data_IF_413768673633
#
_entry.id   IF_413768673633
#
_cell.length_a   1.000
_cell.length_b   1.000
_cell.length_c   1.000
_cell.angle_alpha   90.00
_cell.angle_beta   90.00
_cell.angle_gamma   90.00
#
_symmetry.space_group_name_H-M   'P 1'
#
loop_
_entity.id
_entity.type
_entity.pdbx_description
1 polymer ?
#
# COMPACT_ATOMS: atom_id res chain seq x y z
N UNK A 1 -3.07 18.86 43.00
CA UNK A 1 -2.21 17.94 43.83
C UNK A 1 -1.27 17.09 43.27
N UNK A 2 0.43 17.55 43.10
CA UNK A 2 0.78 17.34 44.25
C UNK A 2 1.96 18.48 44.00
N UNK A 3 1.96 19.67 45.24
CA UNK A 3 2.64 20.73 44.62
C UNK A 3 3.95 20.28 44.91
N UNK A 4 5.46 20.32 44.46
CA UNK A 4 6.75 20.82 44.73
C UNK A 4 7.39 22.07 44.36
N UNK A 5 7.55 22.63 45.57
CA UNK A 5 8.31 23.84 45.97
C UNK A 5 8.98 24.34 44.56
N UNK A 6 9.13 25.68 44.93
CA UNK A 6 10.34 25.85 43.97
C UNK A 6 11.56 25.99 44.83
N UNK A 7 12.91 25.17 43.99
CA UNK A 7 14.02 24.82 44.75
C UNK A 7 14.92 25.98 44.73
N UNK A 8 14.97 26.59 46.00
CA UNK A 8 15.50 27.92 47.03
C UNK A 8 16.55 27.72 45.93
N UNK A 9 16.98 28.78 44.98
CA UNK A 9 18.48 29.51 45.15
C UNK A 9 19.22 28.92 45.79
N UNK A 10 20.14 28.01 45.48
CA UNK A 10 21.70 27.68 45.77
C UNK A 10 22.58 28.63 44.73
N UNK A 11 22.74 29.94 45.34
CA UNK A 11 23.72 30.62 44.95
C UNK A 11 24.92 29.96 45.23
N UNK A 12 25.97 29.84 43.98
CA UNK A 12 27.52 29.51 44.39
C UNK A 12 27.50 30.01 45.23
N UNK A 13 28.48 29.53 46.52
CA UNK A 13 28.97 30.57 47.05
C UNK A 13 30.26 31.90 46.54
N UNK A 14 29.72 31.23 45.25
CA UNK A 14 30.74 32.31 44.62
C UNK A 14 30.10 33.75 43.74
N UNK A 15 28.69 33.57 44.49
CA UNK A 15 27.62 35.19 43.90
C UNK A 15 27.78 36.44 44.93
N UNK A 16 28.47 36.26 45.49
CA UNK A 16 29.27 37.34 46.13
C UNK A 16 30.47 37.63 44.98
N UNK A 17 30.67 38.58 44.40
CA UNK A 17 31.25 39.48 43.95
C UNK A 17 32.60 39.87 44.94
N UNK A 18 33.27 38.50 45.54
CA UNK A 18 34.29 39.23 46.28
C UNK A 18 35.21 39.70 44.95
N UNK A 19 34.99 41.09 45.39
CA UNK A 19 36.23 41.83 44.34
C UNK A 19 37.38 41.10 45.61
N UNK A 20 37.71 39.99 45.38
CA UNK A 20 39.28 39.77 45.59
C UNK A 20 39.83 41.27 44.84
N UNK A 21 39.15 42.59 45.49
CA UNK A 21 40.77 43.70 45.66
C UNK A 21 41.94 42.71 46.62
N UNK A 22 42.75 42.79 46.31
CA UNK A 22 44.05 43.00 46.48
C UNK A 22 43.92 43.94 47.30
N UNK A 23 43.91 44.94 48.30
CA UNK A 23 43.79 45.85 48.94
C UNK A 23 44.84 46.75 47.93
N UNK A 24 45.03 47.82 47.68
CA UNK A 24 45.87 48.73 46.74
C UNK A 24 46.94 48.88 48.29
N UNK A 25 47.47 47.76 49.01
CA UNK A 25 48.11 47.49 50.42
C UNK A 25 49.31 48.92 49.86
N UNK A 26 48.98 49.99 50.08
CA UNK A 26 50.29 50.92 49.62
C UNK A 26 51.63 50.46 49.48
N UNK A 27 52.10 49.83 48.43
CA UNK A 27 53.38 48.69 48.30
C UNK A 27 54.26 50.10 48.60
N UNK A 28 54.54 49.94 49.85
CA UNK A 28 55.79 50.95 50.04
C UNK A 28 56.88 50.08 48.72
N UNK A 29 57.02 50.86 47.45
CA UNK A 29 58.12 50.89 46.72
C UNK A 29 59.58 50.86 47.28
N UNK A 30 60.08 49.87 48.46
CA UNK A 30 61.24 49.83 48.15
C UNK A 30 61.29 48.87 47.22
N UNK A 31 61.73 48.97 46.11
CA UNK A 31 62.03 48.46 45.07
C UNK A 31 63.00 47.34 45.79
N UNK A 32 63.16 46.18 45.00
CA UNK A 32 63.53 44.88 45.57
C UNK A 32 65.08 45.04 46.03
N UNK A 33 65.24 45.69 44.79
CA UNK A 33 66.80 46.00 44.78
C UNK A 33 67.05 47.27 45.85
N UNK A 34 66.59 48.00 46.34
CA UNK A 34 66.84 48.96 47.24
C UNK A 34 66.78 48.45 49.18
N UNK A 35 66.03 47.18 49.06
CA UNK A 35 66.72 46.36 50.26
C UNK A 35 68.00 45.86 50.45
N UNK A 36 68.46 45.51 49.84
CA UNK A 36 69.90 45.38 49.46
C UNK A 36 70.72 46.09 49.84
N UNK A 37 70.51 47.83 49.22
CA UNK A 37 71.01 48.70 49.33
C UNK A 37 71.44 49.86 51.00
N UNK A 38 70.25 49.15 51.61
CA UNK A 38 69.97 49.79 52.62
C UNK A 38 70.57 49.78 54.12
N UNK A 39 71.28 51.00 54.54
CA UNK A 39 72.32 50.98 55.70
C UNK A 39 71.26 51.47 56.62
N UNK A 40 72.10 51.18 57.51
CA UNK A 40 70.95 51.61 59.27
C UNK A 40 72.27 52.09 59.95
N UNK A 41 71.59 53.30 60.67
CA UNK A 41 73.16 53.43 61.90
C UNK A 41 72.71 52.55 62.91
N UNK A 42 74.28 52.61 63.47
CA UNK A 42 74.82 51.89 64.72
C UNK A 42 74.08 52.21 65.86
N UNK A 43 74.27 51.36 66.96
CA UNK A 43 73.95 51.74 68.16
C UNK A 43 74.65 50.59 69.25
N UNK A 44 74.88 51.34 70.37
CA UNK A 44 75.89 50.55 71.22
C UNK A 44 75.20 49.23 71.89
N UNK A 45 73.93 48.78 71.63
CA UNK A 45 73.78 47.08 71.31
C UNK A 45 72.96 46.93 70.43
N UNK A 46 73.04 47.30 69.24
CA UNK A 46 72.90 47.14 67.90
C UNK A 46 73.19 45.16 67.28
N UNK A 47 72.82 45.01 66.53
CA UNK A 47 72.99 43.66 65.39
C UNK A 47 74.40 44.03 64.53
N UNK A 48 75.15 43.37 64.50
CA UNK A 48 76.11 43.20 63.42
C UNK A 48 76.07 44.38 61.86
N UNK A 49 76.47 44.90 61.74
CA UNK A 49 76.52 45.28 59.98
C UNK A 49 76.20 44.69 59.22
N UNK A 50 77.55 43.74 59.26
CA UNK A 50 77.48 42.69 57.70
C UNK A 50 76.75 41.51 58.29
N UNK A 51 76.08 40.99 58.93
CA UNK A 51 74.98 39.70 59.32
C UNK A 51 73.67 40.36 58.40
N UNK A 52 73.13 41.32 59.50
CA UNK A 52 72.23 42.53 58.77
C UNK A 52 72.49 42.43 57.08
N UNK A 53 73.67 43.15 56.24
CA UNK A 53 73.68 43.28 55.15
C UNK A 53 73.59 42.05 54.55
N UNK A 54 74.35 40.64 55.12
CA UNK A 54 73.94 39.39 54.18
C UNK A 54 72.37 39.06 53.84
N UNK A 55 72.07 39.56 55.46
CA UNK A 55 70.48 39.04 55.44
C UNK A 55 69.91 39.79 54.70
N UNK A 56 69.63 41.16 54.21
CA UNK A 56 68.85 42.08 53.35
C UNK A 56 69.61 41.20 51.98
N UNK A 57 70.70 40.89 51.69
CA UNK A 57 71.07 40.26 49.92
C UNK A 57 69.99 38.91 49.67
N UNK A 58 70.26 38.45 51.28
CA UNK A 58 68.90 37.12 50.62
C UNK A 58 68.08 37.44 50.15
N UNK A 59 67.38 38.32 51.75
CA UNK A 59 65.54 38.12 51.53
C UNK A 59 65.60 38.92 50.42
N UNK A 60 66.47 40.05 49.71
CA UNK A 60 66.27 40.40 48.75
C UNK A 60 66.10 39.84 47.58
N UNK A 61 66.77 38.85 47.62
CA UNK A 61 67.23 37.80 46.30
C UNK A 61 65.55 36.68 46.36
N UNK A 62 65.20 36.34 47.30
CA UNK A 62 64.11 35.93 47.75
C UNK A 62 62.91 36.46 47.52
N UNK A 63 62.59 37.97 47.96
CA UNK A 63 61.64 38.87 47.40
C UNK A 63 61.72 39.15 45.58
N UNK A 64 62.28 38.95 44.90
CA UNK A 64 62.55 39.29 43.83
C UNK A 64 62.12 37.46 43.18
N UNK A 65 62.40 36.66 43.80
CA UNK A 65 62.03 35.12 43.35
C UNK A 65 60.60 34.92 43.11
N UNK A 66 60.41 35.23 44.57
CA UNK A 66 58.57 35.35 44.78
C UNK A 66 57.29 36.33 43.82
N UNK A 67 58.42 37.63 43.34
CA UNK A 67 57.71 38.42 42.44
C UNK A 67 57.57 37.80 41.32
N UNK A 68 58.80 37.37 40.93
CA UNK A 68 58.69 36.56 38.91
C UNK A 68 57.71 35.49 39.20
N UNK A 69 57.83 34.72 40.08
CA UNK A 69 56.69 33.99 40.53
C UNK A 69 55.33 33.99 40.30
N UNK A 70 55.03 35.33 41.28
CA UNK A 70 53.51 35.74 41.00
C UNK A 70 53.35 36.02 39.95
N UNK A 71 54.32 36.88 39.00
CA UNK A 71 54.10 37.60 37.73
C UNK A 71 53.63 36.36 37.01
N UNK A 72 54.46 35.07 37.28
CA UNK A 72 54.20 33.84 36.11
C UNK A 72 52.84 33.26 36.41
N UNK A 73 52.09 33.15 37.72
CA UNK A 73 51.35 32.47 38.22
C UNK A 73 50.07 33.99 37.72
N UNK A 74 50.11 34.70 37.67
CA UNK A 74 49.32 35.78 37.01
C UNK A 74 48.88 35.50 35.49
N UNK A 75 50.01 35.44 35.22
CA UNK A 75 50.20 34.79 33.25
C UNK A 75 49.57 34.06 32.94
N UNK A 76 49.40 32.64 34.11
CA UNK A 76 49.15 31.45 33.48
C UNK A 76 47.83 31.44 33.93
N UNK A 77 47.28 32.49 34.89
CA UNK A 77 45.94 32.41 35.80
C UNK A 77 45.42 33.01 34.23
N UNK A 78 45.29 34.13 33.84
CA UNK A 78 44.92 35.08 32.54
C UNK A 78 44.95 33.62 31.35
N UNK A 79 45.70 32.99 31.19
CA UNK A 79 45.90 32.29 30.10
C UNK A 79 44.86 31.12 30.45
N UNK A 80 45.15 30.57 31.53
CA UNK A 80 43.78 29.26 31.95
C UNK A 80 42.32 29.88 31.64
N UNK A 81 41.54 31.47 32.17
CA UNK A 81 40.78 32.29 32.31
C UNK A 81 40.33 32.10 30.33
N UNK A 82 41.36 32.55 29.64
CA UNK A 82 41.22 32.59 28.10
C UNK A 82 40.67 31.49 27.57
N UNK A 83 41.62 30.75 28.03
CA UNK A 83 41.12 28.81 27.51
C UNK A 83 39.95 28.63 28.01
N UNK A 84 39.46 29.05 29.31
CA UNK A 84 37.97 28.31 29.69
C UNK A 84 36.97 29.52 29.05
N UNK A 85 36.96 30.33 28.85
CA UNK A 85 35.85 31.17 27.94
C UNK A 85 35.57 30.95 27.04
N UNK A 86 36.90 30.36 25.72
CA UNK A 86 36.74 29.82 24.65
C UNK A 86 35.98 28.84 24.87
N UNK A 87 36.50 27.84 25.59
CA UNK A 87 35.70 26.75 25.82
C UNK A 87 34.39 26.56 26.29
N UNK A 88 33.94 27.27 27.00
CA UNK A 88 32.53 27.60 27.25
C UNK A 88 31.65 28.01 25.96
N UNK A 89 32.27 29.23 25.39
CA UNK A 89 31.61 30.04 23.92
C UNK A 89 31.26 28.44 23.08
N UNK A 90 32.44 27.58 22.56
CA UNK A 90 32.81 26.18 22.05
C UNK A 90 31.10 26.11 22.22
N UNK A 91 31.43 25.59 23.61
CA UNK A 91 30.25 24.43 24.17
C UNK A 91 28.79 25.52 23.97
N UNK A 92 29.12 26.40 24.21
CA UNK A 92 27.19 27.31 24.13
C UNK A 92 27.01 27.07 22.27
N UNK A 93 27.87 27.25 21.42
CA UNK A 93 27.56 27.08 20.28
C UNK A 93 27.39 25.42 20.09
N UNK A 94 27.83 24.53 20.23
CA UNK A 94 27.85 23.05 19.75
C UNK A 94 25.88 22.90 20.87
N UNK A 95 26.13 23.18 22.21
CA UNK A 95 24.35 23.04 22.74
C UNK A 95 23.84 24.04 21.82
N UNK A 96 23.65 24.94 21.07
CA UNK A 96 22.92 25.58 20.39
C UNK A 96 22.71 24.82 18.84
N UNK A 97 23.37 24.33 18.19
CA UNK A 97 23.27 23.72 17.40
C UNK A 97 23.15 22.19 17.20
N UNK A 98 22.71 21.98 18.66
CA UNK A 98 22.39 20.04 19.19
C UNK A 98 21.16 20.46 19.12
N UNK A 99 20.30 21.85 19.93
CA UNK A 99 19.27 21.81 19.71
C UNK A 99 18.28 22.19 18.57
N UNK A 100 19.07 22.93 17.61
CA UNK A 100 18.37 23.15 16.05
C UNK A 100 18.43 22.30 15.63
N UNK A 101 19.55 21.23 15.74
CA UNK A 101 19.64 19.79 14.55
C UNK A 101 18.05 19.19 15.13
N UNK A 102 18.28 18.74 16.94
CA UNK A 102 16.79 17.97 16.83
C UNK A 102 15.77 18.50 16.78
N UNK A 103 15.51 19.98 16.55
CA UNK A 103 14.12 20.59 16.29
C UNK A 103 13.52 20.18 14.61
N UNK A 104 14.98 20.39 14.15
CA UNK A 104 14.66 20.05 12.87
C UNK A 104 14.57 18.82 12.60
N UNK A 105 14.93 17.71 13.49
CA UNK A 105 14.64 16.00 13.45
C UNK A 105 13.54 15.89 13.82
N UNK A 106 13.10 16.79 14.56
CA UNK A 106 11.81 16.40 15.15
C UNK A 106 10.53 17.00 14.08
N UNK A 107 10.52 17.89 13.13
CA UNK A 107 9.90 18.67 11.91
C UNK A 107 9.79 17.38 11.01
N UNK A 108 11.41 16.66 10.52
CA UNK A 108 11.13 16.19 9.38
C UNK A 108 10.85 14.86 9.99
N UNK A 109 10.26 14.22 10.98
CA UNK A 109 9.93 12.86 11.77
C UNK A 109 8.48 13.43 11.61
N UNK A 110 8.09 14.34 11.87
CA UNK A 110 6.74 14.62 11.84
C UNK A 110 6.50 14.76 10.53
N UNK A 111 6.94 15.77 9.43
CA UNK A 111 6.49 15.49 8.31
C UNK A 111 6.27 14.26 7.53
N UNK A 112 7.42 12.96 7.90
CA UNK A 112 7.67 11.92 7.51
C UNK A 112 6.45 11.23 7.98
N UNK A 113 5.90 11.48 8.63
CA UNK A 113 4.61 10.79 9.46
C UNK A 113 3.50 10.87 8.82
N UNK A 114 3.56 12.81 8.79
CA UNK A 114 2.20 13.05 8.22
C UNK A 114 1.93 12.49 6.82
N UNK A 115 3.11 12.73 5.80
CA UNK A 115 3.10 12.18 4.87
C UNK A 115 3.22 10.83 4.60
N UNK A 116 3.51 9.32 5.07
CA UNK A 116 2.83 8.55 5.23
C UNK A 116 1.25 7.96 5.60
N UNK A 117 0.87 9.18 6.39
CA UNK A 117 -0.20 8.88 6.71
C UNK A 117 -1.23 9.50 5.63
N UNK A 118 -0.98 10.56 4.94
CA UNK A 118 -1.61 10.88 3.64
C UNK A 118 -1.79 9.99 2.55
N UNK A 119 0.14 9.09 2.68
CA UNK A 119 0.01 8.31 1.46
C UNK A 119 -0.84 6.92 1.95
N UNK A 120 -1.06 6.55 2.89
CA UNK A 120 -2.00 5.18 3.46
C UNK A 120 -3.45 5.38 2.82
N UNK A 121 -3.67 6.96 3.58
CA UNK A 121 -4.81 7.07 3.63
C UNK A 121 -5.29 7.29 1.36
N UNK A 122 -4.15 7.54 0.85
CA UNK A 122 -4.42 7.37 -0.80
C UNK A 122 -4.67 6.14 -1.20
N UNK A 123 -3.73 4.98 -0.70
CA UNK A 123 -3.69 3.77 -0.96
C UNK A 123 -5.04 3.15 -1.26
N UNK A 124 -5.12 2.90 0.44
CA UNK A 124 -6.50 2.41 1.01
C UNK A 124 -8.03 3.04 -0.18
N UNK A 125 -7.87 4.55 -0.29
CA UNK A 125 -9.01 4.87 -1.51
C UNK A 125 -8.87 4.08 -2.22
N UNK A 126 -7.31 4.28 -3.58
CA UNK A 126 -7.22 3.63 -4.42
C UNK A 126 -7.86 1.95 -4.72
N UNK A 127 -7.15 1.69 -3.76
CA UNK A 127 -7.44 -0.13 -3.48
C UNK A 127 -8.89 -0.07 -3.47
N UNK A 128 -10.14 0.93 -2.88
CA UNK A 128 -11.18 0.36 -2.72
C UNK A 128 -12.25 0.77 -4.17
N UNK A 129 -11.35 2.06 -4.78
CA UNK A 129 -11.43 1.94 -6.11
C UNK A 129 -11.51 0.70 -7.19
N UNK A 130 -10.43 0.01 -6.97
CA UNK A 130 -9.82 -0.48 -7.79
C UNK A 130 -10.49 -1.95 -7.62
N UNK A 131 -11.36 -1.69 -6.48
CA UNK A 131 -11.72 -3.61 -5.86
C UNK A 131 -13.44 -3.17 -6.24
N UNK A 132 -14.19 -2.01 -5.95
CA UNK A 132 -15.33 -1.85 -6.47
C UNK A 132 -15.60 -2.02 -8.32
N UNK A 133 -14.20 -0.95 -8.99
CA UNK A 133 -14.20 -1.50 -10.50
C UNK A 133 -14.58 -2.87 -10.75
N UNK A 134 -13.44 -3.79 -10.22
CA UNK A 134 -13.08 -5.28 -10.24
C UNK A 134 -14.66 -6.03 -10.53
N UNK A 135 -15.09 -5.73 -9.04
CA UNK A 135 -16.64 -6.15 -8.98
C UNK A 135 -18.10 -5.96 -10.01
N UNK A 136 -17.90 -4.49 -10.38
CA UNK A 136 -18.44 -4.34 -11.24
C UNK A 136 -18.46 -4.68 -12.41
N UNK A 137 -17.10 -5.18 -13.45
CA UNK A 137 -16.59 -5.28 -14.31
C UNK A 137 -16.68 -6.95 -14.46
N UNK A 138 -16.98 -7.90 -13.17
CA UNK A 138 -17.09 -8.57 -13.07
C UNK A 138 -18.71 -9.29 -12.83
N UNK A 139 -19.16 -8.40 -12.42
CA UNK A 139 -20.74 -8.30 -12.33
C UNK A 139 -21.59 -8.05 -14.29
N UNK A 140 -20.68 -7.28 -14.69
CA UNK A 140 -21.17 -7.34 -16.30
C UNK A 140 -21.03 -8.02 -17.27
N UNK A 141 -19.44 -9.07 -16.96
CA UNK A 141 -19.08 -10.61 -17.47
C UNK A 141 -20.03 -11.95 -17.08
N UNK A 142 -20.79 -11.31 -16.14
CA UNK A 142 -21.62 -12.72 -15.45
C UNK A 142 -22.74 -12.45 -16.11
N UNK A 143 -23.40 -11.17 -16.25
CA UNK A 143 -24.53 -10.90 -16.55
C UNK A 143 -24.57 -11.17 -18.06
N UNK A 144 -23.77 -10.77 -19.40
CA UNK A 144 -22.90 -10.92 -20.82
C UNK A 144 -23.22 -12.70 -20.76
N UNK A 145 -22.38 -13.56 -19.94
CA UNK A 145 -22.23 -14.82 -20.21
C UNK A 145 -23.42 -15.47 -20.10
N UNK A 146 -24.71 -14.92 -19.11
CA UNK A 146 -25.92 -15.25 -18.90
C UNK A 146 -27.08 -15.10 -19.45
N UNK A 147 -27.03 -14.01 -20.46
CA UNK A 147 -27.74 -13.49 -22.00
C UNK A 147 -27.11 -14.43 -22.99
N UNK A 148 -25.54 -14.96 -23.45
CA UNK A 148 -25.16 -15.22 -24.27
C UNK A 148 -25.69 -16.84 -24.01
N UNK A 149 -25.68 -17.73 -22.75
CA UNK A 149 -26.38 -18.94 -22.35
C UNK A 149 -27.67 -18.86 -22.56
N UNK A 150 -28.63 -17.84 -21.76
CA UNK A 150 -30.03 -17.87 -22.17
C UNK A 150 -30.56 -17.89 -23.99
N UNK A 151 -29.76 -16.71 -24.54
CA UNK A 151 -30.27 -16.92 -26.22
C UNK A 151 -29.19 -18.31 -26.78
N UNK A 152 -28.78 -18.93 -26.17
CA UNK A 152 -28.08 -20.02 -26.75
C UNK A 152 -29.10 -21.41 -26.67
N UNK A 153 -29.59 -21.72 -25.18
CA UNK A 153 -31.05 -22.47 -25.05
C UNK A 153 -32.04 -21.89 -25.95
N UNK A 154 -32.50 -20.83 -25.64
CA UNK A 154 -33.99 -20.74 -26.80
C UNK A 154 -33.61 -20.68 -28.14
N UNK A 155 -32.22 -21.04 -28.97
CA UNK A 155 -32.11 -21.50 -30.26
C UNK A 155 -32.11 -22.84 -29.85
N UNK A 156 -31.26 -23.41 -29.28
CA UNK A 156 -31.75 -24.70 -28.96
C UNK A 156 -32.95 -25.48 -28.63
N UNK A 157 -33.45 -24.84 -27.78
CA UNK A 157 -35.54 -25.45 -28.05
C UNK A 157 -35.82 -25.11 -29.36
N UNK A 158 -35.97 -24.07 -29.92
CA UNK A 158 -36.40 -23.46 -31.17
C UNK A 158 -36.16 -24.93 -32.40
N UNK A 159 -34.35 -25.21 -32.32
CA UNK A 159 -34.56 -26.48 -33.09
C UNK A 159 -34.71 -27.65 -32.64
N UNK A 160 -34.84 -27.96 -31.33
CA UNK A 160 -35.27 -29.00 -30.88
C UNK A 160 -36.67 -29.36 -30.92
N UNK A 161 -37.46 -28.08 -31.03
CA UNK A 161 -38.90 -28.33 -31.56
C UNK A 161 -39.49 -28.41 -32.85
N UNK A 162 -38.78 -27.98 -33.82
CA UNK A 162 -38.46 -27.90 -35.20
C UNK A 162 -38.26 -28.76 -35.68
N UNK A 163 -37.48 -30.31 -34.63
CA UNK A 163 -36.98 -31.45 -35.33
C UNK A 163 -38.31 -32.24 -34.70
N UNK A 164 -38.80 -32.30 -33.41
CA UNK A 164 -40.23 -32.55 -33.13
C UNK A 164 -41.35 -32.53 -33.92
N UNK A 165 -41.57 -31.57 -34.91
CA UNK A 165 -42.42 -31.37 -35.68
C UNK A 165 -42.12 -32.41 -37.03
N UNK A 166 -40.53 -31.94 -37.18
CA UNK A 166 -40.30 -33.21 -38.78
C UNK A 166 -40.47 -34.00 -38.11
N UNK A 167 -40.16 -35.14 -36.92
CA UNK A 167 -40.41 -36.24 -36.68
C UNK A 167 -42.02 -36.81 -36.80
N UNK A 168 -42.56 -35.76 -36.59
CA UNK A 168 -43.96 -36.31 -36.51
C UNK A 168 -44.79 -36.03 -37.66
N UNK A 169 -43.89 -35.45 -38.35
CA UNK A 169 -44.55 -35.26 -40.38
C UNK A 169 -43.89 -36.65 -40.50
N UNK A 170 -42.63 -37.33 -40.47
CA UNK A 170 -42.50 -37.96 -40.81
C UNK A 170 -42.53 -39.76 -40.78
N UNK A 171 -43.36 -39.57 -39.32
CA UNK A 171 -44.32 -40.56 -38.86
C UNK A 171 -46.01 -40.50 -39.11
N UNK A 172 -46.24 -39.43 -39.60
CA UNK A 172 -47.55 -39.63 -40.58
C UNK A 172 -47.31 -40.01 -42.08
N UNK A 173 -46.18 -39.57 -42.38
CA UNK A 173 -46.16 -39.91 -44.22
C UNK A 173 -45.86 -41.08 -44.13
N UNK A 174 -45.09 -41.96 -42.60
CA UNK A 174 -44.28 -43.23 -42.82
C UNK A 174 -45.86 -44.16 -42.66
N UNK A 175 -47.00 -43.65 -41.60
CA UNK A 175 -48.00 -44.58 -41.86
C UNK A 175 -49.00 -44.33 -42.76
N UNK A 176 -49.29 -43.51 -43.63
CA UNK A 176 -49.81 -43.13 -44.81
C UNK A 176 -49.05 -43.81 -46.22
N UNK A 177 -47.90 -44.27 -46.37
CA UNK A 177 -47.39 -45.28 -47.00
C UNK A 177 -47.22 -46.67 -46.94
N UNK A 178 -47.67 -46.78 -45.45
CA UNK A 178 -47.42 -47.80 -44.74
C UNK A 178 -49.28 -48.47 -45.33
N UNK A 179 -50.26 -47.60 -45.22
CA UNK A 179 -51.59 -47.74 -45.38
C UNK A 179 -51.95 -47.51 -47.03
N UNK A 180 -51.36 -47.03 -47.50
CA UNK A 180 -50.89 -47.05 -49.31
C UNK A 180 -51.20 -48.68 -49.49
N UNK A 181 -49.84 -48.55 -49.46
CA UNK A 181 -48.88 -50.30 -49.47
C UNK A 181 -50.72 -51.54 -48.95
N UNK A 182 -51.06 -51.58 -47.82
CA UNK A 182 -51.79 -52.30 -47.37
C UNK A 182 -52.83 -52.31 -48.36
N UNK A 183 -53.56 -50.99 -48.65
CA UNK A 183 -54.30 -51.01 -49.69
C UNK A 183 -54.24 -51.45 -51.26
N UNK A 184 -52.96 -51.48 -51.37
CA UNK A 184 -52.57 -52.55 -53.02
C UNK A 184 -52.73 -54.04 -52.25
N UNK A 185 -52.05 -54.11 -51.64
CA UNK A 185 -51.68 -55.84 -51.47
C UNK A 185 -53.19 -56.04 -51.17
N UNK A 186 -54.40 -55.70 -50.39
CA UNK A 186 -55.71 -56.49 -49.87
C UNK A 186 -56.40 -56.34 -51.36
N UNK A 187 -56.26 -54.89 -52.14
CA UNK A 187 -56.61 -55.18 -54.10
C UNK A 187 -56.59 -56.91 -54.64
N UNK A 188 -54.83 -56.60 -54.29
CA UNK A 188 -54.22 -57.48 -55.20
C UNK A 188 -54.50 -59.15 -54.85
N UNK A 189 -54.50 -59.20 -53.57
CA UNK A 189 -55.31 -60.39 -52.80
C UNK A 189 -56.76 -60.66 -52.98
N UNK A 190 -57.84 -59.88 -53.08
CA UNK A 190 -58.93 -59.77 -53.54
C UNK A 190 -59.12 -60.06 -55.08
N UNK A 191 -58.26 -59.81 -55.91
CA UNK A 191 -58.06 -60.32 -57.04
C UNK A 191 -57.90 -61.85 -57.22
N UNK A 192 -56.54 -61.90 -56.66
CA UNK A 192 -55.81 -63.94 -56.60
C UNK A 192 -57.28 -64.71 -56.14
N UNK A 193 -57.76 -64.02 -55.27
CA UNK A 193 -58.94 -64.90 -54.39
C UNK A 193 -60.31 -64.62 -56.01
N UNK A 194 -60.55 -63.96 -56.86
CA UNK A 194 -61.41 -64.34 -57.54
C UNK A 194 -60.98 -64.84 -58.83
N UNK A 195 -59.99 -65.60 -59.42
CA UNK A 195 -59.15 -65.93 -59.68
C UNK A 195 -59.59 -67.30 -60.25
N UNK A 196 -59.30 -67.69 -57.97
CA UNK A 196 -59.59 -68.75 -57.58
C UNK A 196 -60.64 -69.40 -57.63
N UNK A 197 -61.94 -68.93 -57.68
CA UNK A 197 -63.29 -68.94 -57.90
C UNK A 197 -63.97 -68.33 -59.20
N UNK A 198 -63.90 -68.94 -60.19
CA UNK A 198 -64.42 -67.99 -61.45
C UNK A 198 -66.20 -67.99 -61.96
N UNK A 199 -66.64 -67.46 -60.70
CA UNK A 199 -67.88 -66.63 -61.24
C UNK A 199 -67.74 -65.79 -62.09
N UNK A 200 -68.55 -65.38 -63.06
CA UNK A 200 -68.55 -64.69 -64.46
C UNK A 200 -68.98 -63.49 -64.18
N UNK A 201 -69.79 -63.30 -63.07
CA UNK A 201 -70.09 -62.31 -62.39
C UNK A 201 -68.85 -61.38 -61.57
N UNK A 202 -68.73 -62.07 -60.80
CA UNK A 202 -67.34 -62.08 -59.25
C UNK A 202 -66.06 -61.45 -59.82
N UNK A 203 -65.56 -62.19 -60.91
CA UNK A 203 -64.27 -61.85 -62.13
C UNK A 203 -64.92 -60.36 -62.73
N UNK A 204 -65.83 -60.07 -63.70
CA UNK A 204 -65.54 -57.96 -63.74
C UNK A 204 -65.68 -57.46 -63.00
N UNK A 205 -66.06 -57.96 -61.62
CA UNK A 205 -66.30 -56.62 -60.50
C UNK A 205 -64.71 -57.25 -59.49
N UNK A 206 -64.32 -58.30 -59.79
CA UNK A 206 -63.20 -57.99 -59.10
C UNK A 206 -61.88 -57.67 -59.57
N UNK A 207 -61.84 -57.34 -61.35
CA UNK A 207 -61.18 -57.09 -62.36
C UNK A 207 -61.34 -55.65 -62.39
N UNK A 208 -62.19 -55.69 -62.34
CA UNK A 208 -62.61 -53.57 -61.73
C UNK A 208 -61.83 -53.41 -60.78
N UNK A 209 -62.43 -53.61 -59.93
CA UNK A 209 -61.98 -53.29 -58.58
C UNK A 209 -60.21 -53.18 -58.22
N UNK A 210 -60.00 -54.04 -58.74
CA UNK A 210 -58.52 -54.41 -58.84
C UNK A 210 -57.49 -53.76 -60.10
N UNK A 211 -58.29 -52.97 -61.13
CA UNK A 211 -57.67 -52.25 -62.38
C UNK A 211 -58.05 -50.68 -61.47
N UNK A 212 -59.08 -50.38 -60.80
CA UNK A 212 -59.77 -48.94 -59.92
C UNK A 212 -58.86 -49.09 -58.77
N UNK A 213 -58.11 -49.80 -57.88
CA UNK A 213 -57.18 -49.76 -57.02
C UNK A 213 -56.10 -49.44 -57.37
N UNK A 214 -55.11 -49.90 -58.73
CA UNK A 214 -54.43 -49.40 -59.55
C UNK A 214 -54.90 -48.19 -60.08
N UNK A 215 -55.96 -47.44 -59.99
CA UNK A 215 -56.06 -46.05 -60.57
C UNK A 215 -57.03 -45.24 -59.53
N UNK A 216 -56.32 -46.25 -58.02
CA UNK A 216 -56.29 -44.22 -56.89
C UNK A 216 -57.47 -44.41 -56.36
N UNK A 217 -58.03 -45.15 -55.79
CA UNK A 217 -59.50 -45.33 -55.15
C UNK A 217 -59.21 -45.42 -53.88
N UNK A 218 -57.97 -45.45 -53.23
CA UNK A 218 -57.11 -45.07 -51.42
C UNK A 218 -55.79 -44.36 -52.40
N UNK A 219 -55.23 -44.18 -53.88
CA UNK A 219 -54.35 -43.29 -53.61
C UNK A 219 -54.61 -41.88 -53.54
N UNK A 220 -55.56 -41.60 -54.43
CA UNK A 220 -56.02 -40.50 -54.77
C UNK A 220 -55.92 -39.90 -53.14
N UNK A 221 -56.78 -40.02 -51.95
CA UNK A 221 -57.24 -39.57 -50.71
C UNK A 221 -55.39 -39.89 -50.22
N UNK A 222 -54.36 -40.43 -50.11
CA UNK A 222 -53.55 -40.64 -49.28
C UNK A 222 -52.51 -39.55 -50.39
N UNK A 223 -52.52 -39.12 -51.82
CA UNK A 223 -51.78 -38.80 -52.32
C UNK A 223 -52.71 -37.12 -51.72
N UNK A 224 -53.78 -36.84 -51.50
CA UNK A 224 -54.07 -35.43 -51.42
C UNK A 224 -53.40 -35.38 -49.97
N UNK A 225 -53.61 -36.83 -49.04
CA UNK A 225 -52.96 -36.63 -47.91
C UNK A 225 -51.34 -35.91 -47.75
N UNK A 226 -50.65 -36.33 -48.50
CA UNK A 226 -49.40 -36.39 -48.66
C UNK A 226 -48.97 -35.10 -49.40
N UNK A 227 -50.05 -34.90 -50.33
CA UNK A 227 -49.90 -33.70 -50.61
C UNK A 227 -49.68 -32.32 -50.14
N UNK A 228 -50.94 -32.20 -48.87
CA UNK A 228 -51.37 -31.76 -47.98
C UNK A 228 -50.30 -31.74 -46.98
N UNK A 229 -49.59 -32.57 -46.83
CA UNK A 229 -48.23 -32.47 -46.08
C UNK A 229 -47.08 -31.67 -46.27
N UNK A 230 -46.67 -32.05 -47.68
CA UNK A 230 -45.48 -31.46 -48.15
C UNK A 230 -45.85 -29.98 -48.53
N UNK A 231 -46.84 -29.32 -49.18
CA UNK A 231 -47.44 -27.78 -48.63
C UNK A 231 -47.24 -27.02 -47.38
N UNK A 232 -47.29 -27.99 -46.25
CA UNK A 232 -46.82 -27.68 -44.80
C UNK A 232 -45.28 -27.19 -44.59
N UNK A 233 -44.57 -28.43 -45.28
CA UNK A 233 -43.26 -28.42 -45.70
C UNK A 233 -42.72 -26.55 -46.02
N UNK A 234 -43.22 -26.36 -47.17
CA UNK A 234 -42.99 -24.68 -47.62
C UNK A 234 -43.27 -23.60 -46.43
N UNK A 235 -44.17 -23.76 -45.98
CA UNK A 235 -44.97 -22.66 -44.76
C UNK A 235 -43.98 -22.13 -43.76
N UNK A 236 -43.24 -23.43 -43.53
CA UNK A 236 -43.00 -23.72 -42.07
C UNK A 236 -40.60 -22.83 -42.35
N UNK A 237 -40.44 -22.88 -43.20
CA UNK A 237 -38.98 -22.30 -43.93
C UNK A 237 -39.15 -20.90 -43.89
#
# INVERSE_FOLDING_TARGET
>A
MISRSPSKKERPWFASEVQFSVPENEVHHVNVTDIAGKSFSTVRKGWKPDEVQSFLHTLAEDLVAVAEENTALRQEILRLENQLDHSRELEQRVRGMLKEMRAASKKMVGQAEASAAAMSYKVEQERKAILEQAKHEAAVVIRDAERRAERMLMKGNARLDGLKEQIDLLETKKLALITRIKSILRAQVDFLSALEHPKKQQLHSALRRATQTRDGLDADAVDEILARLDDREIDND
#
